data_IF_199618093226
#
_entry.id   IF_199618093226
#
_cell.length_a   1.000
_cell.length_b   1.000
_cell.length_c   1.000
_cell.angle_alpha   90.00
_cell.angle_beta   90.00
_cell.angle_gamma   90.00
#
_symmetry.space_group_name_H-M   'P 1'
#
loop_
_entity.id
_entity.type
_entity.pdbx_description
1 polymer ?
#
# COMPACT_ATOMS: atom_id res chain seq x y z
N UNK A 1 -17.31 15.65 -14.36
CA UNK A 1 -16.44 15.38 -12.87
C UNK A 1 -15.64 15.40 -12.76
N UNK A 2 -14.95 16.32 -11.67
CA UNK A 2 -13.10 15.83 -11.57
C UNK A 2 -12.81 14.37 -11.39
N UNK A 3 -11.78 14.23 -12.40
CA UNK A 3 -11.06 12.75 -12.55
C UNK A 3 -10.58 12.40 -10.88
N UNK A 4 -10.44 12.80 -9.99
CA UNK A 4 -9.94 12.55 -9.01
C UNK A 4 -10.97 11.88 -7.91
N UNK A 5 -12.44 13.09 -8.25
CA UNK A 5 -13.51 12.01 -8.11
C UNK A 5 -13.99 11.17 -8.43
N UNK A 6 -13.82 10.70 -9.77
CA UNK A 6 -14.27 9.54 -10.27
C UNK A 6 -13.56 8.60 -9.77
N UNK A 7 -12.04 8.88 -9.53
CA UNK A 7 -11.03 7.62 -9.01
C UNK A 7 -11.44 7.23 -7.43
N UNK A 8 -11.63 8.25 -6.76
CA UNK A 8 -12.43 8.26 -5.24
C UNK A 8 -13.60 7.20 -5.27
N UNK A 9 -14.43 7.45 -6.13
CA UNK A 9 -15.74 6.57 -6.29
C UNK A 9 -15.75 5.39 -6.30
N UNK A 10 -14.22 4.94 -7.58
CA UNK A 10 -14.30 3.87 -8.42
C UNK A 10 -13.79 3.09 -7.19
N UNK A 11 -12.23 3.19 -6.41
CA UNK A 11 -11.37 2.82 -5.39
C UNK A 11 -12.70 2.38 -4.32
N UNK A 12 -13.41 3.49 -3.94
CA UNK A 12 -14.41 3.45 -2.54
C UNK A 12 -15.45 2.02 -2.83
N UNK A 13 -15.88 2.21 -4.15
CA UNK A 13 -16.68 1.06 -4.71
C UNK A 13 -16.43 -0.21 -4.54
N UNK A 14 -15.10 -0.28 -5.60
CA UNK A 14 -14.25 -1.40 -5.03
C UNK A 14 -13.81 -1.98 -3.86
N UNK A 15 -13.38 -1.21 -2.78
CA UNK A 15 -13.34 -1.69 -1.34
C UNK A 15 -14.27 -2.06 -0.26
N UNK A 16 -15.70 -1.33 -0.61
CA UNK A 16 -17.24 -1.43 0.13
C UNK A 16 -17.62 -2.92 -0.18
N UNK A 17 -17.73 -3.33 -1.95
CA UNK A 17 -18.13 -3.90 -2.59
C UNK A 17 -17.44 -5.36 -2.54
N UNK A 18 -16.35 -4.92 -2.80
CA UNK A 18 -14.94 -6.21 -2.35
C UNK A 18 -14.92 -6.78 -1.06
N UNK A 19 -15.37 -5.66 0.19
CA UNK A 19 -15.04 -6.14 1.26
C UNK A 19 -16.44 -7.06 1.83
N UNK A 20 -17.45 -6.19 1.32
CA UNK A 20 -18.51 -7.05 1.51
C UNK A 20 -18.69 -8.41 0.74
N UNK A 21 -18.66 -8.69 -0.30
CA UNK A 21 -18.25 -9.97 -0.68
C UNK A 21 -17.47 -11.03 -0.06
N UNK A 22 -16.15 -10.21 0.67
CA UNK A 22 -15.45 -11.13 1.69
C UNK A 22 -16.31 -11.53 2.60
N UNK A 23 -16.57 -10.78 3.36
CA UNK A 23 -17.82 -10.97 4.37
C UNK A 23 -19.26 -12.29 4.25
N UNK A 24 -19.73 -11.85 3.43
CA UNK A 24 -20.84 -12.61 2.53
C UNK A 24 -20.34 -13.83 2.49
N UNK A 25 -19.22 -14.44 1.81
CA UNK A 25 -18.90 -15.55 1.16
C UNK A 25 -17.62 -16.04 2.33
N UNK A 26 -17.10 -15.40 3.07
CA UNK A 26 -16.10 -15.82 3.96
C UNK A 26 -14.88 -16.00 3.34
N UNK A 27 -14.57 -15.28 2.10
CA UNK A 27 -13.46 -15.43 1.37
C UNK A 27 -12.37 -14.29 1.75
N UNK A 28 -12.13 -13.98 2.84
CA UNK A 28 -11.54 -12.86 3.62
C UNK A 28 -10.09 -13.97 4.09
N UNK A 29 -8.79 -13.59 4.41
CA UNK A 29 -8.04 -14.34 5.22
C UNK A 29 -7.20 -12.93 5.83
N UNK A 30 -7.52 -13.16 7.90
CA UNK A 30 -7.05 -12.24 8.23
C UNK A 30 -5.42 -12.46 8.63
N UNK A 31 -5.11 -11.25 8.28
CA UNK A 31 -3.54 -11.44 8.46
C UNK A 31 -2.68 -11.03 9.25
N UNK A 32 -3.73 -10.35 10.47
CA UNK A 32 -3.46 -10.67 12.03
C UNK A 32 -3.18 -11.93 12.60
N UNK A 33 -3.84 -12.98 12.37
CA UNK A 33 -4.05 -14.07 12.97
C UNK A 33 -2.81 -14.96 12.70
N UNK A 34 -1.77 -15.12 13.44
CA UNK A 34 -0.42 -15.65 13.45
C UNK A 34 -0.50 -17.74 13.03
N UNK A 35 -1.76 -17.87 13.36
CA UNK A 35 -1.63 -19.40 12.54
C UNK A 35 -2.13 -19.62 11.11
N UNK A 36 -2.73 -18.51 10.81
CA UNK A 36 -3.09 -18.84 9.30
C UNK A 36 -2.47 -17.75 8.71
N UNK A 37 -1.92 -16.86 8.85
CA UNK A 37 -1.14 -15.72 7.70
C UNK A 37 0.02 -16.24 7.36
N UNK A 38 0.80 -17.53 8.01
CA UNK A 38 1.81 -18.01 7.34
C UNK A 38 1.26 -18.83 6.16
N UNK A 39 0.04 -19.92 6.50
CA UNK A 39 -0.20 -20.61 5.56
C UNK A 39 -0.97 -20.41 4.28
N UNK A 40 -0.71 -21.07 3.46
CA UNK A 40 -1.28 -20.80 1.61
C UNK A 40 -2.70 -20.36 2.11
N UNK A 41 -3.10 -19.40 1.26
CA UNK A 41 -4.77 -19.33 1.11
C UNK A 41 -5.56 -20.50 1.23
N UNK A 42 -7.02 -20.29 1.70
CA UNK A 42 -7.85 -21.84 1.51
C UNK A 42 -7.94 -21.99 0.11
N UNK A 43 -8.41 -20.70 -0.59
CA UNK A 43 -9.12 -20.43 -1.77
C UNK A 43 -7.89 -20.35 -3.12
N UNK A 44 -6.57 -20.91 -2.52
CA UNK A 44 -5.20 -20.32 -3.45
C UNK A 44 -5.16 -21.71 -4.50
N UNK A 45 -5.86 -22.56 -4.04
CA UNK A 45 -5.73 -23.47 -5.88
C UNK A 45 -6.70 -23.29 -6.31
N UNK A 46 -7.95 -22.87 -6.12
CA UNK A 46 -8.94 -22.85 -7.04
C UNK A 46 -8.92 -21.36 -7.74
N UNK A 47 -8.68 -20.17 -7.01
CA UNK A 47 -8.66 -18.96 -7.06
C UNK A 47 -7.20 -18.52 -7.37
N UNK A 48 -6.44 -17.78 -8.33
CA UNK A 48 -5.30 -17.70 -8.53
C UNK A 48 -5.02 -16.65 -8.49
N UNK A 49 -5.59 -15.60 -7.92
CA UNK A 49 -5.96 -14.25 -7.45
C UNK A 49 -5.89 -14.47 -5.34
N UNK A 50 -6.28 -15.27 -5.12
CA UNK A 50 -5.92 -15.40 -3.98
C UNK A 50 -4.50 -16.14 -3.45
N UNK A 51 -3.75 -16.15 -4.09
CA UNK A 51 -2.06 -16.70 -3.89
C UNK A 51 -1.43 -15.95 -3.66
N UNK A 52 -0.89 -15.51 -2.62
CA UNK A 52 0.21 -14.64 -2.53
C UNK A 52 1.32 -14.84 -3.73
N UNK A 53 1.56 -15.92 -4.37
CA UNK A 53 2.84 -15.94 -5.20
C UNK A 53 2.24 -15.33 -6.90
N UNK A 54 1.00 -14.44 -6.74
CA UNK A 54 0.15 -14.34 -8.54
C UNK A 54 1.43 -13.10 -8.52
N UNK A 55 1.55 -13.07 -10.45
CA UNK A 55 1.76 -12.74 -11.24
C UNK A 55 1.93 -10.95 -10.72
N UNK A 56 0.58 -10.53 -10.64
CA UNK A 56 -0.03 -9.32 -9.64
C UNK A 56 0.45 -8.50 -8.71
N UNK A 57 0.61 -9.77 -7.82
CA UNK A 57 1.24 -9.05 -6.07
C UNK A 57 3.07 -9.12 -6.51
N UNK A 58 3.67 -10.10 -7.29
CA UNK A 58 5.18 -10.16 -7.53
C UNK A 58 5.47 -9.19 -8.00
N UNK A 59 5.42 -8.55 -9.70
CA UNK A 59 5.76 -7.90 -10.31
C UNK A 59 5.13 -6.46 -10.09
N UNK A 60 3.70 -6.49 -9.43
CA UNK A 60 2.99 -4.91 -9.85
C UNK A 60 2.94 -4.48 -8.42
N UNK A 61 2.44 -5.25 -7.33
CA UNK A 61 1.94 -4.78 -6.23
C UNK A 61 3.23 -4.27 -5.10
N UNK A 62 4.23 -5.38 -5.31
CA UNK A 62 5.31 -4.86 -4.20
C UNK A 62 6.36 -3.53 -4.84
N UNK A 63 6.13 -3.56 -5.75
CA UNK A 63 6.63 -2.24 -6.45
C UNK A 63 5.75 -1.30 -6.70
N UNK A 64 4.52 -1.07 -6.17
CA UNK A 64 3.24 -0.46 -6.61
C UNK A 64 3.56 1.44 -6.59
N UNK A 65 4.44 1.79 -5.61
CA UNK A 65 4.89 3.00 -5.47
C UNK A 65 6.09 3.34 -6.54
N UNK A 66 7.05 2.22 -6.96
CA UNK A 66 8.14 2.52 -8.14
C UNK A 66 7.15 2.69 -9.30
N UNK A 67 6.29 2.21 -9.55
CA UNK A 67 5.03 1.80 -10.82
C UNK A 67 4.49 3.63 -10.55
N UNK A 68 4.08 4.00 -9.75
CA UNK A 68 3.69 4.96 -9.72
C UNK A 68 4.28 6.20 -9.76
N UNK A 69 5.44 6.39 -9.43
CA UNK A 69 6.57 7.80 -9.47
C UNK A 69 6.72 7.77 -10.59
N UNK A 70 7.31 6.24 -11.57
CA UNK A 70 7.43 6.28 -12.94
C UNK A 70 6.28 6.88 -14.13
N UNK A 71 5.09 6.75 -13.70
CA UNK A 71 3.93 6.57 -14.63
C UNK A 71 3.33 8.51 -14.38
N UNK A 72 3.97 8.98 -13.50
CA UNK A 72 3.77 9.96 -13.11
C UNK A 72 4.90 11.34 -13.32
N UNK A 73 6.10 10.69 -13.31
CA UNK A 73 7.25 11.45 -13.95
C UNK A 73 7.15 11.24 -15.50
N UNK A 74 7.08 10.07 -16.16
CA UNK A 74 6.77 10.25 -17.86
C UNK A 74 5.35 11.24 -18.33
N UNK A 75 4.27 11.14 -17.41
CA UNK A 75 3.21 11.83 -17.42
C UNK A 75 3.46 13.54 -17.64
N UNK A 76 4.63 13.88 -16.44
CA UNK A 76 4.81 15.41 -15.89
C UNK A 76 6.11 15.66 -17.26
N UNK A 77 7.12 14.87 -17.52
CA UNK A 77 7.72 15.22 -18.53
C UNK A 77 7.52 15.08 -19.93
N UNK A 78 6.63 14.52 -20.59
CA UNK A 78 6.09 14.48 -21.83
C UNK A 78 5.06 15.66 -22.03
N UNK A 79 4.49 15.95 -20.96
CA UNK A 79 3.44 17.18 -20.70
C UNK A 79 4.14 19.02 -21.70
N UNK A 80 3.10 19.42 -21.98
CA UNK A 80 3.56 20.92 -22.38
C UNK A 80 4.14 21.56 -21.08
N UNK A 81 4.80 22.91 -21.22
CA UNK A 81 5.11 23.59 -20.02
C UNK A 81 4.32 23.99 -19.07
N UNK A 82 2.93 24.17 -19.46
CA UNK A 82 1.74 24.71 -18.95
C UNK A 82 1.08 23.75 -17.65
N UNK A 83 1.43 22.61 -18.09
CA UNK A 83 0.89 21.39 -17.15
C UNK A 83 2.41 20.93 -16.18
N UNK A 84 3.51 20.99 -16.41
CA UNK A 84 4.62 20.94 -16.15
C UNK A 84 5.21 22.00 -15.02
N UNK A 85 4.14 22.12 -13.81
CA UNK A 85 3.99 22.70 -13.00
C UNK A 85 4.49 22.58 -11.59
N UNK A 86 5.57 23.49 -10.70
CA UNK A 86 5.97 22.88 -9.30
C UNK A 86 4.99 22.21 -8.38
N UNK A 87 3.60 22.82 -7.93
CA UNK A 87 2.88 22.44 -6.92
C UNK A 87 2.44 20.85 -7.47
N UNK A 88 2.86 20.25 -8.77
CA UNK A 88 2.07 18.82 -8.89
C UNK A 88 3.66 17.85 -8.73
N UNK A 89 4.72 18.03 -8.67
CA UNK A 89 5.94 17.76 -8.09
C UNK A 89 5.90 17.53 -6.55
N UNK A 90 5.24 18.79 -6.06
CA UNK A 90 5.69 18.91 -4.62
C UNK A 90 4.53 18.31 -4.19
N UNK A 91 3.30 17.96 -4.44
CA UNK A 91 2.19 16.65 -4.15
C UNK A 91 2.57 15.40 -4.55
N UNK A 92 3.58 15.14 -5.28
CA UNK A 92 4.08 13.71 -5.48
C UNK A 92 5.21 13.51 -4.52
N UNK A 93 5.51 14.35 -3.94
CA UNK A 93 6.76 14.84 -3.05
C UNK A 93 6.68 14.62 -1.53
N UNK A 94 5.39 14.93 -1.09
CA UNK A 94 4.76 15.43 -0.01
C UNK A 94 3.91 13.83 -0.17
N UNK A 95 3.55 12.87 -0.87
CA UNK A 95 2.59 11.60 -1.15
C UNK A 95 3.92 10.80 -0.74
N UNK A 96 5.34 11.14 -1.43
CA UNK A 96 6.25 9.75 -0.99
C UNK A 96 6.76 9.87 0.44
N UNK A 97 6.69 11.06 1.04
CA UNK A 97 7.17 11.47 2.39
C UNK A 97 6.39 10.77 3.42
N UNK A 98 4.59 10.88 3.13
CA UNK A 98 3.92 10.44 3.45
C UNK A 98 3.88 8.96 4.11
N UNK A 99 4.05 8.42 3.02
CA UNK A 99 3.90 6.83 2.49
C UNK A 99 5.01 6.24 3.29
N UNK A 100 6.63 7.32 3.26
CA UNK A 100 7.70 6.07 4.15
C UNK A 100 7.27 6.45 5.29
N UNK A 101 6.76 7.71 5.28
CA UNK A 101 6.75 7.61 7.66
C UNK A 101 5.72 6.51 7.76
N UNK A 102 4.84 5.72 7.34
CA UNK A 102 4.18 4.59 7.25
C UNK A 102 5.21 2.98 7.08
N UNK A 103 5.45 3.40 6.04
CA UNK A 103 6.42 1.93 5.60
C UNK A 103 7.94 2.43 5.92
N UNK A 104 8.56 3.12 6.01
CA UNK A 104 9.70 2.96 6.26
C UNK A 104 10.13 3.37 7.77
N UNK A 105 11.53 2.46 8.40
CA UNK A 105 12.01 3.13 9.53
C UNK A 105 12.63 4.56 9.38
N UNK A 106 11.42 5.09 9.52
CA UNK A 106 11.99 6.84 10.06
C UNK A 106 11.83 7.34 11.15
N UNK A 107 12.62 6.77 11.82
CA UNK A 107 12.76 7.62 13.17
C UNK A 107 12.30 6.84 14.67
N UNK A 108 12.74 5.68 14.02
CA UNK A 108 12.71 4.29 14.60
C UNK A 108 11.52 3.13 13.96
N UNK A 109 10.59 2.05 14.18
CA UNK A 109 9.76 1.47 13.35
C UNK A 109 9.13 2.28 12.58
N UNK A 110 8.95 1.30 12.02
CA UNK A 110 7.70 2.52 10.77
C UNK A 110 6.25 2.25 11.80
N UNK A 111 5.34 3.61 11.21
CA UNK A 111 3.89 3.59 11.91
C UNK A 111 2.81 2.86 12.04
N UNK A 112 3.25 1.83 10.95
CA UNK A 112 2.36 0.65 11.13
C UNK A 112 2.87 -0.48 12.32
N UNK A 113 3.68 -0.84 12.40
CA UNK A 113 4.29 -1.50 13.71
C UNK A 113 3.71 -1.00 14.76
N UNK A 114 3.76 -0.21 15.16
CA UNK A 114 3.57 1.09 16.12
C UNK A 114 2.39 1.05 16.27
N UNK A 115 1.36 0.72 15.03
CA UNK A 115 0.07 0.79 15.24
C UNK A 115 -0.07 -0.74 15.86
N UNK A 116 0.21 -1.66 15.26
CA UNK A 116 0.26 -3.21 15.47
C UNK A 116 0.35 -3.20 16.91
N UNK A 117 1.84 -3.13 17.35
CA UNK A 117 1.97 -2.84 18.65
C UNK A 117 1.24 -2.16 19.51
N UNK A 118 0.96 -1.03 19.71
CA UNK A 118 -0.57 -0.12 20.34
C UNK A 118 -1.66 -0.92 20.51
N UNK A 119 -2.28 -1.53 19.34
CA UNK A 119 -3.21 -2.46 19.24
C UNK A 119 -3.37 -3.89 19.40
N UNK A 120 -2.04 -3.97 20.88
CA UNK A 120 -1.76 -5.87 21.47
C UNK A 120 -1.41 -6.60 20.48
N UNK A 121 -1.03 -6.30 19.53
CA UNK A 121 0.19 -7.13 19.11
C UNK A 121 1.62 -7.47 19.34
N UNK A 122 1.86 -8.88 18.79
CA UNK A 122 2.91 -9.76 19.71
C UNK A 122 4.11 -9.74 18.44
N UNK A 123 5.22 -9.55 19.31
CA UNK A 123 5.98 -10.66 18.18
C UNK A 123 6.17 -12.12 17.95
N UNK A 124 5.97 -12.42 17.30
CA UNK A 124 5.29 -14.05 16.75
C UNK A 124 6.50 -14.81 15.93
N UNK A 125 6.80 -15.97 16.63
CA UNK A 125 7.57 -16.59 15.70
C UNK A 125 6.58 -17.83 15.64
N UNK A 126 6.54 -18.54 14.25
CA UNK A 126 6.04 -19.73 13.84
C UNK A 126 6.68 -20.62 13.44
N UNK A 127 6.68 -21.72 14.37
CA UNK A 127 7.00 -23.23 14.60
C UNK A 127 6.93 -24.00 13.40
N UNK A 128 7.24 -25.09 13.05
CA UNK A 128 7.00 -26.19 12.00
C UNK A 128 5.82 -27.23 12.82
N UNK A 129 6.03 -27.41 13.75
CA UNK A 129 4.35 -27.73 14.73
C UNK A 129 3.40 -27.32 15.06
N UNK A 130 3.12 -25.73 14.37
CA UNK A 130 1.75 -25.15 13.79
C UNK A 130 1.85 -24.20 15.39
N UNK A 131 2.94 -24.50 16.58
CA UNK A 131 2.86 -23.28 17.87
C UNK A 131 3.57 -22.29 17.37
N UNK A 132 3.14 -20.72 18.00
CA UNK A 132 3.53 -19.76 17.75
C UNK A 132 4.15 -19.42 19.17
N UNK A 133 5.30 -18.86 18.80
CA UNK A 133 5.95 -18.16 20.07
C UNK A 133 6.33 -16.54 20.35
N UNK A 134 5.86 -16.09 21.35
CA UNK A 134 5.99 -14.90 21.27
C UNK A 134 7.41 -14.29 21.95
N UNK A 135 7.70 -13.62 21.35
CA UNK A 135 9.18 -12.98 21.59
C UNK A 135 9.20 -11.40 21.70
N UNK A 136 10.45 -11.17 22.47
CA UNK A 136 10.36 -9.57 22.64
C UNK A 136 10.34 -8.82 21.15
N UNK A 137 9.61 -7.66 21.26
CA UNK A 137 9.26 -6.53 20.20
C UNK A 137 10.16 -6.25 19.24
N UNK A 138 11.79 -6.38 19.94
CA UNK A 138 13.01 -6.01 19.06
C UNK A 138 13.41 -7.10 18.19
N UNK A 139 13.09 -8.11 18.31
CA UNK A 139 13.54 -9.05 17.27
C UNK A 139 12.29 -9.25 15.87
N UNK A 140 11.65 -8.11 16.17
CA UNK A 140 10.71 -8.00 15.31
C UNK A 140 10.49 -6.85 14.19
N UNK A 141 11.34 -6.06 14.92
CA UNK A 141 12.02 -4.54 14.27
C UNK A 141 13.14 -4.34 13.94
N UNK A 142 14.08 -5.30 14.45
CA UNK A 142 15.55 -5.77 13.52
C UNK A 142 15.24 -6.77 12.14
N UNK A 143 13.99 -7.54 11.98
CA UNK A 143 13.35 -8.83 11.27
C UNK A 143 14.80 -9.46 10.86
N UNK A 144 15.46 -9.49 11.55
CA UNK A 144 16.46 -10.83 11.80
C UNK A 144 16.55 -12.14 12.06
N UNK A 145 16.66 -13.04 10.87
CA UNK A 145 16.25 -14.31 10.96
C UNK A 145 16.45 -15.06 12.56
N UNK A 146 15.90 -15.66 13.28
CA UNK A 146 16.29 -16.82 14.33
C UNK A 146 16.42 -17.91 14.31
N UNK A 147 17.37 -19.11 14.85
CA UNK A 147 17.58 -20.00 14.65
C UNK A 147 18.48 -20.76 16.19
N UNK A 148 17.57 -22.24 16.28
CA UNK A 148 18.46 -22.73 17.44
C UNK A 148 20.07 -22.65 17.76
N UNK A 149 20.39 -22.28 16.72
CA UNK A 149 22.10 -22.46 16.82
C UNK A 149 22.76 -20.72 17.39
N UNK A 150 21.48 -20.00 16.56
CA UNK A 150 22.20 -18.25 17.03
C UNK A 150 21.36 -18.00 18.56
N UNK A 151 20.41 -18.48 18.41
CA UNK A 151 19.76 -17.72 19.79
C UNK A 151 19.31 -19.23 20.54
N UNK A 152 19.76 -19.76 20.97
CA UNK A 152 19.38 -21.03 21.83
C UNK A 152 18.22 -21.33 22.75
N UNK A 153 19.00 -19.64 24.03
CA UNK A 153 17.92 -19.46 24.84
C UNK A 153 16.39 -19.08 24.34
N UNK A 154 15.94 -19.00 23.06
CA UNK A 154 14.86 -18.52 22.37
C UNK A 154 13.78 -19.92 22.83
N UNK A 155 14.37 -21.00 22.41
CA UNK A 155 14.23 -22.54 21.82
C UNK A 155 14.17 -23.68 23.50
N UNK A 156 14.52 -23.14 24.54
CA UNK A 156 14.57 -23.97 25.65
C UNK A 156 13.85 -24.59 26.50
N UNK A 157 12.28 -23.83 25.71
CA UNK A 157 10.97 -24.79 26.20
C UNK A 157 10.62 -25.03 25.45
N UNK A 158 10.80 -24.91 24.34
CA UNK A 158 10.10 -25.93 22.78
C UNK A 158 9.88 -27.28 22.96
N UNK A 159 9.06 -27.88 22.85
CA UNK A 159 8.77 -29.42 23.28
C UNK A 159 9.09 -29.99 21.63
N UNK A 160 9.81 -30.02 21.36
CA UNK A 160 10.20 -30.36 19.96
C UNK A 160 11.75 -29.66 19.44
N UNK A 161 12.54 -30.76 19.04
CA UNK A 161 13.87 -30.46 18.83
C UNK A 161 14.09 -29.42 16.70
N UNK A 162 14.29 -28.72 17.27
CA UNK A 162 14.46 -28.19 15.90
C UNK A 162 15.82 -28.51 15.09
N UNK A 163 16.16 -28.81 14.02
CA UNK A 163 17.40 -28.96 13.04
C UNK A 163 18.14 -27.15 13.30
N UNK A 164 19.42 -27.26 13.72
CA UNK A 164 20.40 -26.85 13.73
C UNK A 164 20.26 -25.32 12.48
N UNK A 165 20.17 -25.85 11.04
CA UNK A 165 19.99 -24.95 9.96
C UNK A 165 18.55 -24.18 10.02
N UNK A 166 17.37 -24.91 10.56
CA UNK A 166 16.45 -24.20 10.44
C UNK A 166 16.36 -22.73 11.07
N UNK A 167 16.15 -21.52 10.46
CA UNK A 167 15.92 -20.14 10.45
C UNK A 167 14.25 -19.51 9.78
N UNK A 168 14.02 -18.74 11.10
CA UNK A 168 12.49 -18.03 10.61
C UNK A 168 12.77 -16.45 11.02
N UNK A 169 11.97 -15.74 10.29
CA UNK A 169 11.96 -14.47 10.72
C UNK A 169 10.83 -14.12 11.73
N UNK A 170 10.99 -13.59 12.69
CA UNK A 170 9.51 -13.47 13.70
C UNK A 170 8.73 -12.28 13.24
N UNK A 171 7.82 -11.93 13.39
CA UNK A 171 6.54 -10.83 12.20
C UNK A 171 5.60 -10.66 13.56
N UNK A 172 5.11 -9.14 13.86
CA UNK A 172 3.81 -8.64 14.29
C UNK A 172 3.20 -9.27 14.43
N UNK A 173 1.82 -9.76 15.02
CA UNK A 173 0.61 -10.26 14.98
C UNK A 173 -0.06 -10.02 16.11
N UNK A 174 -1.20 -10.41 16.05
CA UNK A 174 -2.32 -10.51 16.83
C UNK A 174 -3.01 -9.07 17.02
N UNK A 175 -2.26 -8.14 16.69
CA UNK A 175 -2.41 -6.83 16.76
C UNK A 175 -3.48 -6.57 15.47
N UNK A 176 -4.03 -5.34 15.51
CA UNK A 176 -4.02 -4.39 14.47
C UNK A 176 -3.42 -4.62 12.93
N UNK A 177 -3.65 -5.05 12.13
CA UNK A 177 -2.86 -5.29 10.98
C UNK A 177 -3.06 -4.20 9.61
N UNK A 178 -3.19 -2.99 9.95
CA UNK A 178 -3.53 -2.07 8.84
C UNK A 178 -3.53 -2.64 7.59
N UNK A 179 -3.89 -2.82 6.53
CA UNK A 179 -3.71 -3.19 5.26
C UNK A 179 -2.87 -2.02 4.54
N UNK A 180 -1.74 -2.27 4.51
CA UNK A 180 -0.94 -1.54 3.88
C UNK A 180 -0.57 -1.52 2.18
N UNK A 181 -1.33 -2.68 1.73
CA UNK A 181 -1.97 -2.88 0.28
C UNK A 181 -2.99 -1.88 0.06
N UNK A 182 -4.14 -1.97 0.99
CA UNK A 182 -5.14 -0.94 0.41
C UNK A 182 -4.73 0.50 0.48
N UNK A 183 -3.60 0.43 1.42
CA UNK A 183 -3.32 2.01 1.72
C UNK A 183 -2.28 2.11 0.20
N UNK A 184 -1.71 1.86 -0.13
CA UNK A 184 -0.90 2.18 -0.77
C UNK A 184 -1.35 2.46 -1.97
N UNK A 185 -2.24 1.27 -2.58
CA UNK A 185 -3.23 1.62 -3.78
C UNK A 185 -4.02 2.50 -3.97
N UNK A 186 -4.85 2.95 -3.00
CA UNK A 186 -5.57 3.74 -3.37
C UNK A 186 -4.78 5.48 -2.90
N UNK A 187 -4.03 5.37 -2.20
CA UNK A 187 -2.65 6.71 -2.17
C UNK A 187 -2.51 6.79 -3.79
N UNK A 188 -2.13 5.85 -4.42
CA UNK A 188 -1.23 5.59 -5.92
C UNK A 188 -2.58 5.86 -6.86
N UNK A 189 -3.66 5.59 -6.48
CA UNK A 189 -4.99 5.56 -7.68
C UNK A 189 -5.43 7.16 -7.19
N UNK A 190 -5.63 8.14 -6.21
CA UNK A 190 -6.18 8.92 -6.23
C UNK A 190 -5.21 9.83 -6.49
N UNK A 191 -3.43 9.78 -6.21
CA UNK A 191 -2.74 10.38 -6.75
C UNK A 191 -2.40 10.59 -8.20
N UNK A 192 -2.25 9.23 -9.07
CA UNK A 192 -2.49 9.26 -10.31
C UNK A 192 -3.51 9.87 -10.88
N UNK A 193 -4.97 9.91 -10.68
CA UNK A 193 -5.81 10.57 -11.31
C UNK A 193 -5.87 12.05 -11.05
N UNK A 194 -5.62 12.37 -9.99
CA UNK A 194 -5.06 13.85 -9.73
C UNK A 194 -4.36 14.50 -10.74
N UNK A 195 -2.83 14.04 -10.89
CA UNK A 195 -1.91 14.25 -11.60
C UNK A 195 -2.13 14.31 -13.38
N UNK A 196 -2.66 13.02 -13.65
CA UNK A 196 -3.33 13.28 -15.36
C UNK A 196 -4.41 14.49 -15.27
N UNK A 197 -5.11 15.09 -14.47
CA UNK A 197 -6.35 15.98 -14.57
C UNK A 197 -6.21 17.18 -15.49
N UNK A 198 -4.68 17.72 -15.53
CA UNK A 198 -4.70 19.38 -16.27
C UNK A 198 -4.71 18.65 -17.74
N UNK A 199 -3.80 17.36 -18.18
CA UNK A 199 -3.53 16.81 -19.33
C UNK A 199 -5.04 16.66 -20.22
N UNK A 200 -6.30 16.47 -19.60
CA UNK A 200 -7.63 16.27 -20.07
C UNK A 200 -7.97 17.43 -20.35
N UNK A 201 -7.84 18.90 -19.95
CA UNK A 201 -7.64 20.16 -20.62
C UNK A 201 -6.88 20.49 -21.46
N UNK A 202 -6.11 19.75 -22.26
CA UNK A 202 -5.47 20.44 -23.35
C UNK A 202 -6.12 19.45 -24.76
N UNK A 203 -5.99 20.34 -25.66
CA UNK A 203 -7.00 20.01 -27.14
C UNK A 203 -6.24 19.17 -27.61
N UNK A 204 -4.56 19.09 -27.54
CA UNK A 204 -3.87 18.01 -28.24
C UNK A 204 -2.99 17.49 -27.68
N UNK A 205 -2.95 16.43 -27.55
CA UNK A 205 -1.85 15.24 -27.07
C UNK A 205 -0.47 15.14 -28.14
N UNK A 206 0.90 15.23 -27.77
CA UNK A 206 2.04 14.60 -28.89
C UNK A 206 2.09 13.34 -28.35
N UNK A 207 2.49 12.34 -29.48
CA UNK A 207 2.58 10.86 -29.25
C UNK A 207 2.76 10.80 -27.97
N UNK A 208 4.47 11.18 -27.56
CA UNK A 208 5.03 10.68 -26.11
C UNK A 208 3.70 10.77 -24.94
N UNK A 209 3.47 12.07 -24.91
CA UNK A 209 2.53 12.39 -23.85
C UNK A 209 0.99 11.19 -24.11
N UNK A 210 0.60 11.21 -25.45
CA UNK A 210 -0.59 10.35 -25.11
C UNK A 210 -0.40 9.15 -24.55
N UNK A 211 1.14 8.44 -24.85
CA UNK A 211 1.61 7.16 -24.72
C UNK A 211 1.47 7.09 -22.95
N UNK A 212 2.07 8.28 -22.63
CA UNK A 212 2.36 8.29 -20.83
C UNK A 212 1.03 8.42 -20.09
N UNK A 213 -0.09 9.20 -21.20
CA UNK A 213 -1.22 9.15 -20.54
C UNK A 213 -2.68 7.58 -20.16
N UNK A 214 -2.05 6.69 -21.37
CA UNK A 214 -2.34 5.55 -21.61
C UNK A 214 -1.95 4.62 -20.49
N UNK A 215 -0.56 4.64 -20.49
CA UNK A 215 0.11 4.23 -19.20
C UNK A 215 -0.18 4.14 -17.91
N UNK A 216 -0.83 6.41 -17.45
CA UNK A 216 -1.27 6.04 -16.00
C UNK A 216 -2.24 5.41 -16.32
N UNK A 217 -3.56 5.71 -17.33
CA UNK A 217 -5.24 4.89 -17.00
C UNK A 217 -5.06 3.37 -16.31
N UNK A 218 -3.97 2.76 -17.42
CA UNK A 218 -3.68 1.74 -17.63
C UNK A 218 -3.28 1.00 -16.18
N UNK A 219 -2.31 1.60 -15.72
CA UNK A 219 -1.88 1.43 -13.85
C UNK A 219 -3.56 2.15 -13.04
N UNK A 220 -3.94 3.08 -13.07
CA UNK A 220 -4.88 2.93 -12.49
C UNK A 220 -5.93 1.77 -12.40
N UNK A 221 -6.22 1.60 -13.53
CA UNK A 221 -7.06 -0.33 -13.92
C UNK A 221 -6.34 -1.06 -13.20
N UNK A 222 -4.93 -1.68 -13.21
CA UNK A 222 -4.27 -2.40 -12.54
C UNK A 222 -4.48 -2.44 -10.79
N UNK A 223 -4.30 -0.65 -10.31
CA UNK A 223 -4.68 -1.06 -8.94
C UNK A 223 -6.26 -1.13 -8.38
N UNK A 224 -7.35 -0.51 -9.34
CA UNK A 224 -8.34 -0.80 -9.16
C UNK A 224 -8.70 -2.29 -8.99
N UNK A 225 -8.15 -3.04 -9.95
CA UNK A 225 -8.34 -4.69 -9.86
C UNK A 225 -7.22 -4.95 -8.56
N UNK A 226 -6.40 -5.01 -8.43
CA UNK A 226 -5.48 -5.05 -7.02
C UNK A 226 -6.31 -5.07 -5.97
N UNK A 227 -6.34 -3.58 -5.67
CA UNK A 227 -7.80 -3.14 -4.81
C UNK A 227 -8.63 -4.19 -4.54
N UNK A 228 -8.97 -4.47 -5.99
CA UNK A 228 -10.89 -5.38 -5.34
C UNK A 228 -9.98 -6.70 -5.40
N UNK A 229 -8.65 -7.64 -5.47
CA UNK A 229 -8.24 -8.46 -5.30
C UNK A 229 -7.76 -8.84 -3.79
N UNK A 230 -6.95 -7.38 -3.06
CA UNK A 230 -6.99 -7.51 -1.73
C UNK A 230 -8.32 -7.49 -0.90
N UNK A 231 -9.37 -6.59 -1.45
CA UNK A 231 -10.52 -6.79 -0.54
C UNK A 231 -11.30 -8.06 -0.50
N UNK A 232 -11.39 -8.86 -1.61
CA UNK A 232 -11.85 -9.94 -1.75
C UNK A 232 -10.99 -11.09 -1.07
N UNK A 233 -10.35 -11.13 -0.85
CA UNK A 233 -8.96 -12.21 -0.31
C UNK A 233 -8.25 -11.89 0.80
N UNK A 234 -7.91 -11.02 0.99
CA UNK A 234 -7.31 -10.90 2.02
C UNK A 234 -7.19 -9.52 3.25
N UNK A 235 -6.90 -9.64 4.33
CA UNK A 235 -7.05 -9.04 5.54
C UNK A 235 -8.29 -8.99 5.73
N UNK A 236 -8.53 -8.86 7.26
CA UNK A 236 -10.09 -8.64 8.06
C UNK A 236 -10.37 -7.36 7.21
N UNK A 237 -11.82 -7.10 7.52
CA UNK A 237 -12.96 -6.04 7.12
C UNK A 237 -12.26 -4.82 7.90
N UNK A 238 -11.82 -4.68 9.07
CA UNK A 238 -11.40 -3.79 9.92
C UNK A 238 -9.83 -3.16 9.36
N UNK A 239 -9.40 -4.13 8.97
CA UNK A 239 -7.56 -3.55 8.93
C UNK A 239 -8.10 -2.84 6.87
N UNK A 240 -8.74 -3.84 6.27
CA UNK A 240 -8.92 -3.16 5.16
C UNK A 240 -9.40 -1.58 4.91
N UNK A 241 -10.64 -1.45 6.47
CA UNK A 241 -11.43 0.04 6.09
C UNK A 241 -10.50 0.92 6.72
N UNK A 242 -9.25 0.58 7.53
CA UNK A 242 -8.24 1.41 8.11
C UNK A 242 -7.34 1.92 7.31
N UNK A 243 -6.92 0.88 6.21
CA UNK A 243 -6.15 1.36 5.38
C UNK A 243 -6.30 1.70 4.27
N UNK A 244 -7.67 2.06 3.94
CA UNK A 244 -8.43 2.58 3.01
C UNK A 244 -8.56 4.05 3.85
N UNK A 245 -9.35 4.20 4.83
CA UNK A 245 -9.49 5.90 5.53
C UNK A 245 -7.93 6.21 5.53
N UNK A 246 -6.86 5.72 6.42
CA UNK A 246 -5.68 6.34 6.44
C UNK A 246 -5.04 6.80 5.17
N UNK A 247 -5.41 6.28 4.10
CA UNK A 247 -4.87 6.65 2.95
C UNK A 247 -5.76 7.71 2.04
N UNK A 248 -6.71 8.16 2.48
CA UNK A 248 -7.51 9.14 2.07
C UNK A 248 -7.06 10.44 3.01
N UNK A 249 -6.98 10.18 4.54
CA UNK A 249 -6.26 11.17 5.14
C UNK A 249 -4.62 11.73 4.66
N UNK A 250 -3.95 10.38 4.69
CA UNK A 250 -2.32 10.96 3.89
C UNK A 250 -2.49 11.73 2.17
N UNK A 251 -3.49 11.12 1.51
CA UNK A 251 -3.47 11.99 0.19
C UNK A 251 -3.96 13.16 0.48
N UNK A 252 -4.72 13.66 1.26
CA UNK A 252 -5.42 14.90 2.08
C UNK A 252 -4.31 15.83 2.41
N UNK A 253 -3.52 15.31 3.24
CA UNK A 253 -2.23 15.86 3.83
C UNK A 253 -1.32 16.34 2.84
N UNK A 254 -0.69 15.28 2.25
CA UNK A 254 0.15 15.35 0.49
C UNK A 254 -0.38 16.63 -0.33
N UNK A 255 -1.55 16.90 -0.50
CA UNK A 255 -2.00 18.05 -1.06
C UNK A 255 -1.68 19.65 -0.62
N UNK A 256 -1.32 19.61 1.07
CA UNK A 256 -1.37 20.71 1.66
C UNK A 256 0.14 21.68 0.72
N UNK A 257 1.33 21.50 0.89
CA UNK A 257 2.11 22.23 0.27
C UNK A 257 2.04 22.79 -1.00
N UNK A 258 1.68 22.05 -2.00
CA UNK A 258 0.90 22.05 -3.11
C UNK A 258 0.08 23.12 -3.47
N UNK A 259 -1.08 22.63 -3.05
CA UNK A 259 -2.07 24.33 -2.28
C UNK A 259 -1.24 25.42 -2.04
N UNK A 260 -0.51 25.52 -0.97
CA UNK A 260 0.07 26.46 -0.81
C UNK A 260 1.11 27.48 -1.71
N UNK A 261 1.73 26.24 -2.27
CA UNK A 261 2.13 27.18 -3.35
C UNK A 261 1.28 27.85 -4.30
N UNK A 262 0.01 26.94 -4.89
CA UNK A 262 -0.76 27.84 -5.87
C UNK A 262 -1.53 28.71 -5.17
N UNK A 263 -1.70 28.94 -3.87
CA UNK A 263 -2.45 30.16 -3.44
C UNK A 263 -1.12 31.23 -3.10
N UNK A 264 -0.23 30.86 -3.23
CA UNK A 264 1.18 32.45 -3.25
C UNK A 264 1.59 32.51 -4.75
N UNK A 265 1.07 32.09 -5.74
CA UNK A 265 1.21 32.35 -7.38
C UNK A 265 0.72 34.27 -7.04
N UNK A 266 1.69 34.61 -8.05
CA UNK A 266 1.50 36.18 -8.69
C UNK A 266 -0.17 36.03 -9.23
N UNK A 267 -1.12 36.42 -9.14
CA UNK A 267 -2.05 36.25 -10.23
C UNK A 267 -1.94 37.77 -11.16
N UNK A 268 -1.33 37.22 -12.94
CA UNK A 268 -1.40 38.11 -13.96
C UNK A 268 -2.44 38.53 -13.83
N UNK A 269 -2.30 39.94 -14.13
CA UNK A 269 -3.42 40.91 -13.93
C UNK A 269 -3.67 40.81 -15.59
N UNK A 270 -5.18 40.82 -15.98
CA UNK A 270 -5.46 40.89 -17.36
C UNK A 270 -4.69 41.97 -17.97
N UNK A 271 -4.06 41.87 -19.09
CA UNK A 271 -3.35 42.63 -20.03
C UNK A 271 -4.71 43.41 -20.24
N UNK A 272 -5.30 44.94 -20.06
CA UNK A 272 -6.14 45.87 -20.34
C UNK A 272 -5.67 46.21 -21.58
N UNK A 273 -6.62 45.47 -22.91
CA UNK A 273 -6.70 45.98 -24.12
C UNK A 273 -8.04 46.84 -24.06
#
# INVERSE_FOLDING_TARGET
MSTTRLAFIAVSSVVLLGTAYSVVYNTYLDTSNPLLTHLPHPLSKTHRWASKGNPLNVYFIKKAWGWTSAAFLLAWGTGPPSTRTVPRLTRWFSATAVWLVFTAWFFGPALFERIVLASGGECVLSLPSGDALSLPAEYCHTGAAVSPATHPALFTTSSFVLPSEWRATPRLRKGHDVSGHIFLLTLSILLLAQQIAPSFRLTRWSTPHAVAMCANLTLIGIWLFATGTTSVYFHSPGEKITGYLLALVCFIMAQIPGNALVATAPREKPHAN
#
